data_IF_649417783907
#
_entry.id   IF_649417783907
#
_cell.length_a   1.000
_cell.length_b   1.000
_cell.length_c   1.000
_cell.angle_alpha   90.00
_cell.angle_beta   90.00
_cell.angle_gamma   90.00
#
_symmetry.space_group_name_H-M   'P 1'
#
loop_
_entity.id
_entity.type
_entity.pdbx_description
1 polymer ?
#
# COMPACT_ATOMS: atom_id res chain seq x y z
N UNK A 1 11.81 -13.22 20.27
CA UNK A 1 11.58 -14.00 19.24
C UNK A 1 11.83 -15.51 19.59
N UNK A 2 12.80 -16.34 19.76
CA UNK A 2 13.44 -17.38 19.77
C UNK A 2 12.43 -18.20 21.03
N UNK A 3 12.32 -17.23 22.22
CA UNK A 3 11.94 -17.20 23.66
C UNK A 3 10.49 -17.49 22.99
N UNK A 4 10.22 -16.36 22.40
CA UNK A 4 8.60 -16.19 22.29
C UNK A 4 7.90 -17.17 21.49
N UNK A 5 8.63 -17.69 20.60
CA UNK A 5 8.08 -18.97 20.09
C UNK A 5 7.82 -20.24 21.02
N UNK A 6 8.52 -20.91 21.90
CA UNK A 6 8.28 -21.57 22.81
C UNK A 6 6.91 -21.88 23.16
N UNK A 7 6.25 -20.57 23.30
CA UNK A 7 5.30 -20.12 24.17
C UNK A 7 3.94 -19.68 23.15
N UNK A 8 4.35 -20.08 21.97
CA UNK A 8 3.37 -19.57 21.15
C UNK A 8 2.41 -20.38 20.94
N UNK A 9 1.25 -20.61 21.17
CA UNK A 9 -0.23 -21.55 21.28
C UNK A 9 -0.36 -21.57 19.53
N UNK A 10 -0.22 -20.70 18.81
CA UNK A 10 -0.74 -20.86 17.24
C UNK A 10 0.73 -21.28 16.74
N UNK A 11 2.34 -21.69 17.35
CA UNK A 11 3.16 -22.65 16.63
C UNK A 11 3.24 -23.97 16.88
N UNK A 12 2.29 -24.10 18.51
CA UNK A 12 2.19 -25.14 18.88
C UNK A 12 1.17 -26.13 18.29
N UNK A 13 -0.20 -25.73 18.37
CA UNK A 13 -1.31 -25.71 17.31
C UNK A 13 -0.63 -26.31 15.53
N UNK A 14 0.44 -25.81 15.12
CA UNK A 14 0.68 -26.07 13.72
C UNK A 14 1.31 -27.24 13.72
N UNK A 15 2.55 -27.05 14.40
CA UNK A 15 3.31 -28.53 14.96
C UNK A 15 3.19 -29.46 15.10
N UNK A 16 1.43 -29.05 16.45
CA UNK A 16 1.00 -30.74 16.67
C UNK A 16 -0.38 -30.96 15.77
N UNK A 17 -0.47 -30.08 14.61
CA UNK A 17 -1.61 -30.26 13.42
C UNK A 17 -1.50 -30.14 12.14
N UNK A 18 -0.99 -31.32 11.64
CA UNK A 18 -0.98 -31.51 10.18
C UNK A 18 -1.87 -31.50 9.17
N UNK A 19 -2.57 -29.78 9.18
CA UNK A 19 -3.69 -29.26 8.75
C UNK A 19 -3.10 -28.03 7.68
N UNK A 20 -1.89 -28.06 8.23
CA UNK A 20 -1.65 -26.96 7.09
C UNK A 20 -0.17 -27.03 6.04
N UNK A 21 -0.06 -26.79 5.22
CA UNK A 21 0.93 -26.83 4.14
C UNK A 21 2.46 -26.42 4.50
N UNK A 22 2.20 -25.78 5.48
CA UNK A 22 3.62 -25.28 6.27
C UNK A 22 4.94 -26.62 6.66
N UNK A 23 6.15 -26.51 6.48
CA UNK A 23 7.25 -27.77 6.82
C UNK A 23 8.03 -26.67 7.72
N UNK A 24 7.42 -26.66 9.23
CA UNK A 24 7.99 -26.09 10.04
C UNK A 24 9.47 -26.80 10.67
N UNK A 25 10.92 -26.69 10.20
CA UNK A 25 11.81 -26.89 11.36
C UNK A 25 12.05 -26.02 12.28
N UNK A 26 12.94 -26.51 13.46
CA UNK A 26 13.67 -25.82 14.55
C UNK A 26 15.43 -25.61 13.66
N UNK A 27 15.71 -24.47 13.25
CA UNK A 27 17.02 -23.86 12.67
C UNK A 27 18.30 -23.39 13.67
N UNK A 28 19.27 -23.43 13.94
CA UNK A 28 19.88 -22.87 15.12
C UNK A 28 20.17 -21.53 13.85
N UNK A 29 20.56 -20.57 14.91
CA UNK A 29 20.45 -19.53 14.40
C UNK A 29 21.32 -18.14 15.20
N UNK A 30 22.22 -17.37 15.01
CA UNK A 30 23.07 -16.83 15.40
C UNK A 30 24.22 -17.28 16.50
N UNK A 31 25.13 -16.91 17.19
CA UNK A 31 26.23 -16.66 17.97
C UNK A 31 26.31 -16.86 19.17
N UNK A 32 25.73 -17.36 20.27
CA UNK A 32 25.92 -18.24 20.62
C UNK A 32 24.23 -18.87 20.11
N UNK A 33 24.45 -20.21 19.32
CA UNK A 33 23.10 -20.85 18.68
C UNK A 33 21.39 -20.59 19.21
N UNK A 34 20.70 -20.10 18.68
CA UNK A 34 18.97 -20.28 19.13
C UNK A 34 18.56 -20.98 18.24
N UNK A 35 17.79 -21.48 18.92
CA UNK A 35 16.85 -22.16 17.60
C UNK A 35 15.78 -21.54 17.32
N UNK A 36 15.58 -21.65 16.16
CA UNK A 36 13.79 -20.68 16.35
C UNK A 36 13.16 -21.85 14.88
N UNK A 37 12.17 -22.10 14.86
CA UNK A 37 11.17 -22.67 13.77
C UNK A 37 10.92 -21.71 12.74
N UNK A 38 11.54 -22.40 11.50
CA UNK A 38 11.14 -21.73 10.16
C UNK A 38 10.90 -23.09 9.06
N UNK A 39 9.88 -22.29 8.70
CA UNK A 39 9.05 -22.95 7.07
C UNK A 39 9.98 -23.03 6.33
N UNK A 40 10.23 -24.36 5.40
CA UNK A 40 10.77 -24.75 4.06
C UNK A 40 10.21 -25.24 2.99
N UNK A 41 9.29 -25.90 3.34
CA UNK A 41 7.99 -25.57 2.48
C UNK A 41 8.57 -25.17 0.76
N UNK A 42 8.70 -23.85 1.04
CA UNK A 42 8.93 -23.18 -0.64
C UNK A 42 10.50 -22.90 -1.00
N UNK A 43 11.43 -24.11 -0.43
CA UNK A 43 12.57 -23.80 -0.64
C UNK A 43 13.41 -22.79 -0.63
N UNK A 44 13.14 -22.02 0.57
CA UNK A 44 13.62 -20.77 1.50
C UNK A 44 13.53 -20.70 2.33
N UNK A 45 14.54 -20.38 3.36
CA UNK A 45 13.94 -20.54 4.99
C UNK A 45 13.19 -19.64 5.51
N UNK A 46 11.89 -19.17 6.18
CA UNK A 46 11.02 -18.79 6.33
C UNK A 46 10.90 -18.41 8.26
N UNK A 47 11.50 -18.02 8.88
CA UNK A 47 10.94 -18.01 10.26
C UNK A 47 9.49 -17.34 10.62
N UNK A 48 9.58 -18.70 11.24
CA UNK A 48 7.67 -18.42 11.99
C UNK A 48 7.75 -17.25 13.15
N UNK A 49 6.80 -16.14 12.80
CA UNK A 49 7.01 -14.79 13.37
C UNK A 49 5.42 -14.49 14.31
N UNK A 50 6.04 -15.29 15.69
CA UNK A 50 5.54 -15.18 17.14
C UNK A 50 4.15 -13.56 16.63
N UNK A 51 3.01 -13.78 17.45
CA UNK A 51 1.96 -12.28 17.33
C UNK A 51 2.95 -11.25 17.65
N UNK A 52 3.38 -10.70 18.99
CA UNK A 52 4.07 -9.93 19.10
C UNK A 52 5.39 -9.15 18.32
N UNK A 53 5.66 -9.87 17.14
CA UNK A 53 6.99 -9.29 16.46
C UNK A 53 6.41 -9.54 15.02
N UNK A 54 5.21 -9.54 14.82
CA UNK A 54 4.60 -9.27 13.20
C UNK A 54 4.58 -7.80 12.71
N UNK A 55 4.18 -6.82 13.57
CA UNK A 55 3.52 -5.30 13.31
C UNK A 55 5.15 -4.67 13.06
N UNK A 56 5.74 -5.15 13.98
CA UNK A 56 7.29 -4.90 13.87
C UNK A 56 8.29 -5.75 12.45
N UNK A 57 8.00 -6.46 12.23
CA UNK A 57 8.64 -7.17 11.11
C UNK A 57 7.85 -6.94 9.41
N UNK A 58 6.71 -6.54 10.00
CA UNK A 58 6.01 -5.28 8.48
C UNK A 58 6.51 -4.06 8.52
N UNK A 59 6.80 -3.61 9.65
CA UNK A 59 7.06 -1.93 9.76
C UNK A 59 8.54 -1.74 9.32
N UNK A 60 9.36 -2.70 9.96
CA UNK A 60 11.01 -2.92 9.54
C UNK A 60 11.30 -3.21 7.47
N UNK A 61 9.83 -3.61 6.93
CA UNK A 61 10.13 -4.09 5.50
C UNK A 61 9.46 -2.98 4.66
N UNK A 62 8.01 -2.81 5.14
CA UNK A 62 7.29 -1.60 4.25
C UNK A 62 8.01 -0.64 4.73
N UNK A 63 8.34 0.12 5.58
CA UNK A 63 9.23 1.45 5.52
C UNK A 63 10.37 1.76 4.88
N UNK A 64 10.93 0.54 4.12
CA UNK A 64 12.07 1.04 3.03
C UNK A 64 11.92 1.69 2.00
N UNK A 65 10.56 1.63 1.90
CA UNK A 65 9.83 2.13 0.45
C UNK A 65 8.24 2.28 0.42
N UNK A 66 8.02 1.81 1.07
CA UNK A 66 6.09 2.26 1.20
C UNK A 66 5.42 1.17 0.25
N UNK A 67 6.12 0.13 -0.17
CA UNK A 67 5.40 -0.58 -1.33
C UNK A 67 4.12 -0.73 -1.12
N UNK A 68 2.94 -0.49 -2.51
CA UNK A 68 1.84 -0.83 -2.63
C UNK A 68 1.70 -2.65 -1.87
N UNK A 69 0.46 -2.53 -1.95
CA UNK A 69 -0.02 -3.98 -1.09
C UNK A 69 0.36 -5.18 -1.63
N UNK A 70 0.14 -5.26 -2.86
CA UNK A 70 0.45 -6.89 -3.14
C UNK A 70 2.00 -7.13 -3.16
N UNK A 71 2.94 -6.47 -3.36
CA UNK A 71 4.15 -5.56 -3.16
C UNK A 71 4.52 -5.75 -2.25
N UNK A 72 3.63 -5.59 -0.84
CA UNK A 72 4.41 -5.12 0.63
C UNK A 72 4.30 -6.98 1.27
N UNK A 73 2.79 -7.86 0.59
CA UNK A 73 2.76 -8.96 0.84
C UNK A 73 3.25 -9.97 0.09
N UNK A 74 4.21 -9.36 -1.14
CA UNK A 74 5.13 -10.61 -1.68
C UNK A 74 6.59 -10.71 -0.86
N UNK A 75 6.85 -9.36 -0.95
CA UNK A 75 7.94 -8.91 0.44
C UNK A 75 8.20 -9.65 1.48
N UNK A 76 6.85 -9.43 2.04
CA UNK A 76 7.26 -10.13 3.60
C UNK A 76 7.04 -11.21 3.51
N UNK A 77 5.90 -12.16 2.45
CA UNK A 77 6.12 -13.78 2.33
C UNK A 77 7.20 -14.04 1.92
N UNK A 78 8.18 -13.74 1.12
CA UNK A 78 9.39 -14.25 1.05
C UNK A 78 10.39 -13.99 2.23
N UNK A 79 10.21 -14.04 2.93
CA UNK A 79 11.24 -13.76 3.83
C UNK A 79 10.66 -14.16 6.22
N UNK A 80 9.53 -13.86 5.87
CA UNK A 80 8.80 -14.58 7.04
C UNK A 80 7.43 -15.52 6.91
N UNK A 81 6.81 -16.04 7.97
CA UNK A 81 5.96 -16.68 7.53
C UNK A 81 4.57 -16.40 9.01
N UNK A 82 3.47 -16.39 9.08
CA UNK A 82 2.71 -16.40 9.98
C UNK A 82 1.34 -16.79 9.37
N UNK A 83 0.21 -17.67 10.34
CA UNK A 83 -1.23 -17.54 10.03
C UNK A 83 -1.85 -16.32 9.43
N UNK A 84 -2.76 -16.27 8.52
CA UNK A 84 -3.38 -15.36 8.13
C UNK A 84 -2.65 -13.69 7.58
N UNK A 85 -1.04 -13.94 7.21
CA UNK A 85 -0.26 -12.65 7.19
C UNK A 85 -0.87 -12.02 5.72
N UNK A 86 -1.25 -12.38 4.81
CA UNK A 86 -1.82 -12.37 3.82
C UNK A 86 -2.93 -10.71 4.13
N UNK A 87 -3.54 -11.13 4.64
CA UNK A 87 -4.86 -10.41 5.58
C UNK A 87 -3.86 -9.15 6.56
N UNK A 88 -3.54 -9.17 7.36
CA UNK A 88 -2.66 -8.52 8.48
C UNK A 88 -1.71 -7.51 7.81
N UNK A 89 -0.99 -7.84 6.85
CA UNK A 89 -0.10 -7.61 6.03
C UNK A 89 -1.02 -6.21 5.02
N UNK A 90 -2.32 -7.14 4.35
CA UNK A 90 -2.84 -6.27 3.49
C UNK A 90 -3.22 -4.99 4.34
N UNK A 91 -3.99 -5.37 5.84
CA UNK A 91 -4.71 -3.67 6.76
C UNK A 91 -3.43 -3.30 7.12
N UNK A 92 -2.06 -3.75 7.13
CA UNK A 92 -1.30 -2.41 7.67
C UNK A 92 -0.86 -1.82 6.87
N UNK A 93 -0.59 -2.43 5.43
CA UNK A 93 0.04 -1.65 4.09
C UNK A 93 -1.32 -0.49 4.13
N UNK A 94 -2.99 -0.81 4.24
CA UNK A 94 -4.04 0.06 3.95
C UNK A 94 -4.01 1.07 5.15
N UNK A 95 -3.85 1.06 5.97
CA UNK A 95 -3.59 1.88 6.91
C UNK A 95 -2.67 2.57 7.34
N UNK A 96 -1.38 2.61 6.74
CA UNK A 96 -0.33 3.58 6.49
C UNK A 96 -0.50 4.86 6.26
N UNK A 97 -0.31 5.61 7.09
CA UNK A 97 -0.93 6.94 7.14
C UNK A 97 0.14 8.03 5.68
N UNK A 98 1.39 7.53 5.68
CA UNK A 98 2.22 8.02 4.43
C UNK A 98 2.32 7.19 3.52
N UNK A 99 1.58 5.91 3.31
CA UNK A 99 0.95 6.09 2.09
C UNK A 99 -0.41 6.31 1.58
N UNK A 100 -1.37 6.66 2.53
CA UNK A 100 -2.58 7.60 2.76
C UNK A 100 -2.34 8.56 2.30
N UNK A 101 -1.46 10.09 2.58
CA UNK A 101 -1.20 10.40 1.97
C UNK A 101 -0.22 10.56 1.07
N UNK A 102 0.70 9.84 0.28
CA UNK A 102 1.28 10.39 -1.18
C UNK A 102 0.01 9.70 -1.92
N UNK A 103 -0.93 8.77 -1.47
CA UNK A 103 -1.48 8.59 -2.79
C UNK A 103 -3.31 8.48 -2.45
N UNK A 104 -3.58 9.08 -3.74
CA UNK A 104 -5.24 9.10 -3.69
C UNK A 104 -5.31 7.88 -4.73
N UNK A 105 -6.09 7.37 -3.66
CA UNK A 105 -6.56 6.09 -3.93
C UNK A 105 -7.84 5.95 -4.50
N UNK A 106 -8.89 6.94 -4.34
CA UNK A 106 -10.14 7.11 -4.47
C UNK A 106 -10.06 8.46 -5.16
N UNK A 107 -10.65 8.95 -6.48
CA UNK A 107 -10.65 10.45 -6.85
C UNK A 107 -12.14 10.39 -6.45
N UNK A 108 -12.53 11.63 -5.45
CA UNK A 108 -13.82 11.99 -5.66
C UNK A 108 -14.48 12.94 -7.05
N UNK A 109 -15.12 11.85 -7.47
CA UNK A 109 -15.76 12.32 -8.95
C UNK A 109 -17.01 13.21 -8.08
N UNK A 110 -16.74 14.01 -7.70
CA UNK A 110 -18.62 14.78 -7.80
C UNK A 110 -19.54 14.74 -9.08
N UNK A 111 -20.74 14.87 -8.53
CA UNK A 111 -21.70 14.80 -10.01
C UNK A 111 -21.47 16.14 -10.80
N UNK A 112 -21.63 16.10 -11.97
CA UNK A 112 -21.73 17.27 -12.81
C UNK A 112 -23.04 17.83 -12.67
N UNK A 113 -22.85 19.26 -11.90
CA UNK A 113 -23.82 20.18 -11.67
C UNK A 113 -24.43 20.73 -13.00
N UNK A 114 -25.93 20.35 -13.07
CA UNK A 114 -26.72 21.27 -14.35
C UNK A 114 -26.76 22.72 -13.76
N UNK A 115 -25.82 23.54 -14.74
CA UNK A 115 -25.64 24.98 -14.38
C UNK A 115 -26.92 25.41 -15.59
N UNK A 116 -28.11 26.70 -14.90
CA UNK A 116 -28.93 26.99 -15.96
C UNK A 116 -28.46 27.99 -16.98
N UNK A 117 -28.59 27.62 -17.90
CA UNK A 117 -27.67 28.41 -19.29
C UNK A 117 -28.82 30.02 -19.03
N UNK A 118 -27.54 30.81 -19.14
CA UNK A 118 -27.59 32.69 -19.10
C UNK A 118 -28.95 32.75 -20.11
N UNK A 119 -29.66 33.72 -19.75
CA UNK A 119 -31.20 34.41 -20.37
C UNK A 119 -30.73 35.24 -21.33
N UNK A 120 -29.52 36.04 -21.10
CA UNK A 120 -29.26 36.89 -21.89
C UNK A 120 -27.61 37.07 -22.50
N UNK A 121 -27.53 37.68 -23.48
CA UNK A 121 -25.67 37.81 -23.54
C UNK A 121 -24.88 38.58 -22.41
N UNK A 122 -23.82 37.96 -22.69
CA UNK A 122 -22.75 39.05 -21.56
C UNK A 122 -23.32 38.28 -19.81
N UNK A 123 -24.30 37.89 -19.34
CA UNK A 123 -24.87 36.88 -18.27
C UNK A 123 -23.73 36.63 -17.88
N UNK A 124 -22.90 35.36 -18.25
CA UNK A 124 -22.59 34.50 -17.96
C UNK A 124 -20.97 34.60 -19.33
N UNK A 125 -19.62 35.02 -18.89
CA UNK A 125 -18.29 35.13 -20.07
C UNK A 125 -17.56 34.31 -19.19
N UNK A 126 -17.09 33.21 -19.43
CA UNK A 126 -15.82 32.19 -19.26
C UNK A 126 -14.56 32.85 -19.93
N UNK A 127 -13.66 33.61 -19.33
CA UNK A 127 -12.11 33.87 -19.32
C UNK A 127 -11.24 32.71 -18.99
N UNK A 128 -10.53 32.78 -19.84
CA UNK A 128 -9.39 31.53 -19.53
C UNK A 128 -8.18 31.87 -20.51
N UNK A 129 -6.64 31.31 -20.25
CA UNK A 129 -5.76 31.91 -20.30
C UNK A 129 -4.81 30.48 -20.89
N UNK A 130 -4.95 30.46 -22.55
CA UNK A 130 -4.02 29.56 -22.89
C UNK A 130 -2.59 29.60 -23.51
N UNK A 131 -1.15 28.63 -23.01
CA UNK A 131 -0.34 28.61 -22.97
C UNK A 131 0.27 28.15 -21.61
N UNK A 132 1.81 27.91 -22.24
CA UNK A 132 2.43 29.06 -22.70
C UNK A 132 2.76 28.10 -24.41
N UNK A 133 2.63 29.22 -25.49
CA UNK A 133 2.72 28.66 -26.63
C UNK A 133 4.08 29.07 -27.20
N UNK A 134 4.41 28.90 -28.21
CA UNK A 134 5.50 29.33 -28.97
C UNK A 134 5.35 31.05 -29.61
N UNK A 135 6.85 31.50 -28.95
CA UNK A 135 6.66 32.98 -28.93
C UNK A 135 6.11 33.76 -30.47
N UNK A 136 5.17 34.55 -30.75
CA UNK A 136 4.72 35.23 -32.13
C UNK A 136 4.81 36.77 -31.57
N UNK A 137 5.56 37.69 -32.00
CA UNK A 137 5.44 39.26 -31.30
C UNK A 137 6.40 39.40 -30.48
N UNK A 138 6.96 38.40 -29.11
CA UNK A 138 7.01 38.38 -28.07
C UNK A 138 5.82 38.02 -27.02
N UNK A 139 4.83 37.62 -27.69
CA UNK A 139 3.79 37.41 -26.74
C UNK A 139 3.75 35.48 -27.13
N UNK A 140 3.30 35.21 -25.57
CA UNK A 140 3.01 33.35 -25.74
C UNK A 140 1.92 32.94 -25.00
N UNK A 141 0.82 33.83 -24.89
CA UNK A 141 -0.47 33.15 -24.33
C UNK A 141 -1.49 33.78 -25.04
N UNK A 142 -2.78 33.05 -24.99
CA UNK A 142 -3.96 33.94 -25.77
C UNK A 142 -5.20 33.81 -24.28
N UNK A 143 -5.36 34.99 -24.58
CA UNK A 143 -7.00 35.22 -23.34
C UNK A 143 -7.85 34.76 -23.97
N UNK A 144 -8.44 33.99 -23.96
CA UNK A 144 -9.75 33.20 -24.63
C UNK A 144 -11.10 34.26 -23.43
N UNK A 145 -11.96 34.46 -24.26
CA UNK A 145 -13.21 35.39 -23.45
C UNK A 145 -14.38 34.50 -24.45
N UNK A 146 -15.35 33.90 -23.73
CA UNK A 146 -16.23 33.12 -24.51
C UNK A 146 -17.66 33.40 -23.63
N UNK A 147 -18.40 33.95 -24.20
CA UNK A 147 -20.33 34.50 -23.90
C UNK A 147 -20.86 33.38 -23.99
N UNK A 148 -21.14 32.67 -22.64
CA UNK A 148 -22.06 31.25 -22.52
C UNK A 148 -23.45 31.57 -23.28
N UNK A 149 -23.89 32.73 -23.13
CA UNK A 149 -24.87 32.94 -23.77
C UNK A 149 -25.21 32.56 -25.30
N UNK A 150 -24.07 32.79 -25.95
CA UNK A 150 -23.69 32.74 -27.77
C UNK A 150 -23.13 31.46 -28.44
N UNK A 151 -22.48 30.78 -27.34
CA UNK A 151 -21.86 29.30 -27.66
C UNK A 151 -21.88 28.08 -26.52
#
# INVERSE_FOLDING_TARGET
>A
MAEEQQTDPELQDILSSNTTSLVLQPLPVGEPPVTLHCDVSLGRIRPFVPENFRREGFANLHSLSHPGIRASVRMISERYVWPSMKADVTLWARTCLQCQQAKVSRHTRSKLSHFVPPSARFEHVHIDLVGPLPPSEGFRYCLTCVDRFSK
#
